data_IF_393194537867
#
_entry.id   IF_393194537867
#
_cell.length_a   1.000
_cell.length_b   1.000
_cell.length_c   1.000
_cell.angle_alpha   90.00
_cell.angle_beta   90.00
_cell.angle_gamma   90.00
#
_symmetry.space_group_name_H-M   'P 1'
#
loop_
_entity.id
_entity.type
_entity.pdbx_description
1 polymer ?
#
# COMPACT_ATOMS: atom_id res chain seq x y z
N UNK A 1 -1.63 -32.90 17.23
CA UNK A 1 -2.48 -31.05 17.40
C UNK A 1 -3.68 -31.07 18.55
N UNK A 2 -3.33 -30.37 19.79
CA UNK A 2 -3.58 -30.58 20.77
C UNK A 2 -4.91 -29.10 20.61
N UNK A 3 -5.80 -29.11 21.39
CA UNK A 3 -7.02 -28.54 21.22
C UNK A 3 -6.32 -26.79 21.55
N UNK A 4 -5.55 -26.30 21.62
CA UNK A 4 -4.86 -25.14 22.16
C UNK A 4 -4.61 -24.72 20.40
N UNK A 5 -3.87 -25.92 19.97
CA UNK A 5 -3.28 -25.82 18.28
C UNK A 5 -4.50 -25.38 17.47
N UNK A 6 -5.55 -26.26 17.43
CA UNK A 6 -6.62 -25.79 16.77
C UNK A 6 -7.27 -24.17 16.97
N UNK A 7 -7.56 -24.14 18.44
CA UNK A 7 -7.44 -22.65 18.21
C UNK A 7 -6.81 -21.62 17.92
N UNK A 8 -5.66 -21.76 17.79
CA UNK A 8 -4.33 -20.79 17.22
C UNK A 8 -4.49 -20.68 15.75
N UNK A 9 -4.91 -21.96 15.34
CA UNK A 9 -4.67 -21.74 13.68
C UNK A 9 -5.92 -21.11 13.33
N UNK A 10 -6.93 -21.38 14.08
CA UNK A 10 -8.38 -20.85 13.42
C UNK A 10 -8.34 -19.23 13.57
N UNK A 11 -7.55 -18.84 14.80
CA UNK A 11 -7.68 -17.34 14.96
C UNK A 11 -6.70 -16.82 13.85
N UNK A 12 -5.64 -17.10 13.44
CA UNK A 12 -4.88 -17.09 12.44
C UNK A 12 -5.91 -16.92 11.23
N UNK A 13 -6.45 -18.06 10.75
CA UNK A 13 -7.09 -17.72 9.56
C UNK A 13 -8.53 -16.78 9.83
N UNK A 14 -9.14 -16.12 10.56
CA UNK A 14 -9.85 -15.30 11.31
C UNK A 14 -9.51 -13.81 10.94
N UNK A 15 -8.44 -13.82 11.49
CA UNK A 15 -7.33 -12.24 11.33
C UNK A 15 -6.80 -12.65 10.30
N UNK A 16 -6.68 -13.14 8.93
CA UNK A 16 -6.17 -13.59 7.98
C UNK A 16 -7.17 -12.74 6.78
N UNK A 17 -8.17 -13.45 7.08
CA UNK A 17 -9.66 -12.98 6.00
C UNK A 17 -10.18 -11.48 6.51
N UNK A 18 -10.12 -11.32 7.69
CA UNK A 18 -10.47 -10.09 8.04
C UNK A 18 -9.49 -9.04 7.50
N UNK A 19 -7.92 -9.14 7.41
CA UNK A 19 -7.04 -8.33 6.84
C UNK A 19 -7.28 -8.30 4.76
N UNK A 20 -7.91 -9.77 4.26
CA UNK A 20 -8.22 -9.31 2.94
C UNK A 20 -9.70 -8.61 2.84
N UNK A 21 -10.37 -8.68 3.51
CA UNK A 21 -11.29 -8.09 3.28
C UNK A 21 -11.23 -6.47 3.47
N UNK A 22 -10.81 -6.03 4.46
CA UNK A 22 -10.00 -4.63 4.81
C UNK A 22 -9.25 -4.56 3.41
N UNK A 23 -8.21 -4.97 2.65
CA UNK A 23 -7.43 -4.59 1.64
C UNK A 23 -8.48 -4.88 0.58
N UNK A 24 -9.55 -5.45 0.19
CA UNK A 24 -10.35 -5.35 -0.99
C UNK A 24 -11.12 -4.05 -1.05
N UNK A 25 -11.85 -3.65 0.44
CA UNK A 25 -12.52 -2.38 0.39
C UNK A 25 -11.77 -1.24 0.33
N UNK A 26 -10.41 -1.22 0.84
CA UNK A 26 -9.39 -0.34 0.14
C UNK A 26 -9.42 0.09 -1.36
N UNK A 27 -9.39 -1.11 -1.70
CA UNK A 27 -8.67 -1.56 -3.01
C UNK A 27 -9.96 -0.32 -4.26
N UNK A 28 -11.21 -1.07 -3.15
CA UNK A 28 -12.60 -0.37 -4.14
C UNK A 28 -12.53 1.07 -4.00
N UNK A 29 -11.51 1.59 -2.83
CA UNK A 29 -11.58 3.24 -2.40
C UNK A 29 -10.79 3.80 -3.11
N UNK A 30 -9.47 3.00 -4.08
CA UNK A 30 -9.13 3.56 -5.11
C UNK A 30 -9.27 3.90 -6.16
N UNK A 31 -9.11 4.89 -6.75
CA UNK A 31 -9.85 5.73 -7.99
C UNK A 31 -9.26 4.54 -8.93
N UNK A 32 -9.91 4.30 -10.12
CA UNK A 32 -9.82 3.28 -11.07
C UNK A 32 -8.19 4.27 -12.27
N UNK A 33 -8.26 5.57 -12.38
CA UNK A 33 -7.36 6.20 -12.33
C UNK A 33 -6.11 6.15 -11.95
N UNK A 34 -5.95 6.16 -10.76
CA UNK A 34 -4.61 6.14 -9.85
C UNK A 34 -4.40 4.18 -10.01
N UNK A 35 -5.40 3.32 -9.97
CA UNK A 35 -4.53 2.26 -9.98
C UNK A 35 -4.09 1.89 -11.52
N UNK A 36 -4.35 2.26 -12.43
CA UNK A 36 -4.20 2.47 -13.40
C UNK A 36 -2.70 3.11 -14.05
N UNK A 37 -2.70 4.30 -13.36
CA UNK A 37 -1.56 5.06 -13.34
C UNK A 37 -0.39 4.52 -12.43
N UNK A 38 -0.40 3.33 -11.30
CA UNK A 38 0.52 2.80 -10.76
C UNK A 38 0.55 1.38 -11.85
N UNK A 39 -0.44 0.71 -12.21
CA UNK A 39 0.13 -0.33 -12.84
C UNK A 39 1.11 0.31 -14.04
N UNK A 40 0.84 1.18 -15.13
CA UNK A 40 1.42 1.62 -16.05
C UNK A 40 2.76 1.89 -15.36
N UNK A 41 3.19 2.49 -14.37
CA UNK A 41 4.59 2.93 -13.83
C UNK A 41 5.14 1.71 -13.40
N UNK A 42 4.46 0.17 -12.67
CA UNK A 42 5.08 -0.62 -12.68
C UNK A 42 5.38 -1.75 -13.93
N UNK A 43 4.54 -1.28 -14.63
CA UNK A 43 5.23 -2.09 -16.14
C UNK A 43 6.24 -1.48 -16.53
N UNK A 44 6.09 -0.52 -16.89
CA UNK A 44 7.32 0.60 -17.80
C UNK A 44 8.71 0.54 -16.48
N UNK A 45 8.37 0.33 -15.57
CA UNK A 45 9.82 0.24 -14.26
C UNK A 45 10.35 -1.60 -14.99
N UNK A 46 9.39 -2.12 -14.96
CA UNK A 46 9.77 -3.74 -15.18
C UNK A 46 9.54 -4.15 -16.60
N UNK A 47 9.98 -3.21 -17.83
CA UNK A 47 10.05 -3.61 -18.81
C UNK A 47 10.95 -4.52 -19.29
N UNK A 48 11.23 -5.54 -19.95
CA UNK A 48 12.53 -6.69 -20.31
C UNK A 48 12.81 -7.42 -18.83
N UNK A 49 12.36 -7.28 -17.36
CA UNK A 49 12.85 -7.66 -16.36
C UNK A 49 12.65 -9.36 -16.25
N UNK A 50 11.83 -9.84 -17.10
CA UNK A 50 11.47 -11.28 -17.44
C UNK A 50 11.86 -12.09 -19.06
N UNK A 51 12.26 -13.07 -19.13
CA UNK A 51 12.68 -13.26 -20.38
C UNK A 51 11.65 -13.41 -21.57
N UNK A 52 9.82 -13.75 -20.76
CA UNK A 52 8.64 -13.93 -21.38
C UNK A 52 8.19 -12.69 -22.01
N UNK A 53 9.07 -11.58 -21.77
CA UNK A 53 8.35 -10.11 -21.57
C UNK A 53 7.23 -10.04 -21.33
N UNK A 54 6.87 -10.80 -20.02
CA UNK A 54 5.60 -10.39 -19.18
C UNK A 54 5.96 -9.44 -17.69
N UNK A 55 4.89 -8.37 -17.48
CA UNK A 55 5.55 -7.80 -16.01
C UNK A 55 4.55 -8.32 -15.58
N UNK A 56 4.93 -8.22 -14.32
CA UNK A 56 3.97 -8.78 -12.92
C UNK A 56 3.36 -7.25 -12.41
N UNK A 57 2.28 -7.00 -12.14
CA UNK A 57 1.91 -5.96 -11.49
C UNK A 57 1.38 -6.20 -10.08
N UNK A 58 1.89 -5.76 -9.23
CA UNK A 58 1.41 -5.85 -7.69
C UNK A 58 -0.02 -5.04 -7.36
N UNK A 59 -0.99 -5.36 -6.82
CA UNK A 59 -1.92 -4.71 -6.46
C UNK A 59 -2.48 -4.81 -5.20
N UNK A 60 -1.38 -5.30 -4.32
CA UNK A 60 -1.67 -5.43 -2.90
C UNK A 60 -1.48 -4.05 -2.66
N UNK A 61 -2.63 -3.91 -1.19
CA UNK A 61 -2.55 -2.21 -1.07
C UNK A 61 -1.90 -2.21 0.26
N UNK A 62 -1.28 -1.26 0.27
CA UNK A 62 -0.54 0.08 1.08
C UNK A 62 -1.00 0.88 1.97
N UNK A 63 -1.13 0.96 3.62
CA UNK A 63 -1.66 1.80 4.38
C UNK A 63 -0.78 2.46 4.75
N UNK A 64 -1.02 3.93 4.25
CA UNK A 64 0.23 5.33 4.66
C UNK A 64 0.00 5.58 6.51
N UNK A 65 1.10 5.12 7.19
CA UNK A 65 1.34 4.58 8.60
C UNK A 65 1.26 6.21 9.71
N UNK A 66 0.89 6.79 8.74
CA UNK A 66 0.67 8.59 9.25
C UNK A 66 -0.84 8.69 9.33
N UNK A 67 -1.68 8.74 8.13
CA UNK A 67 -3.39 8.62 8.41
C UNK A 67 -4.06 7.39 8.05
N UNK A 68 -3.16 6.21 7.84
CA UNK A 68 -4.21 4.86 7.51
C UNK A 68 -4.58 5.15 5.96
N UNK A 69 -4.50 5.78 4.97
CA UNK A 69 -4.89 6.25 3.38
C UNK A 69 -4.26 5.30 2.86
N UNK A 70 -5.10 4.56 1.91
CA UNK A 70 -4.54 3.55 0.98
C UNK A 70 -3.27 3.69 -0.22
N UNK A 71 -2.72 2.78 -0.40
CA UNK A 71 -1.94 3.24 -1.32
C UNK A 71 -1.05 2.01 -2.18
N UNK A 72 -0.68 1.97 -3.73
CA UNK A 72 0.25 0.65 -4.07
C UNK A 72 1.48 0.58 -3.94
N UNK A 73 2.48 -0.17 -4.50
CA UNK A 73 3.63 0.25 -5.01
C UNK A 73 3.99 0.28 -5.95
N UNK A 74 4.82 1.28 -6.46
CA UNK A 74 5.20 1.56 -7.90
C UNK A 74 6.03 0.43 -8.54
N UNK A 75 6.89 -0.27 -8.02
CA UNK A 75 7.76 -1.41 -8.38
C UNK A 75 9.11 -0.42 -8.76
N UNK A 76 9.13 0.74 -7.98
CA UNK A 76 11.19 1.43 -7.62
C UNK A 76 11.29 1.66 -6.51
N UNK A 77 11.05 0.67 -5.58
CA UNK A 77 11.38 1.11 -4.32
C UNK A 77 10.76 1.89 -3.33
N UNK A 78 8.82 2.27 -4.20
CA UNK A 78 8.07 3.28 -3.27
C UNK A 78 7.07 2.89 -3.29
N UNK A 79 6.35 3.27 -2.26
CA UNK A 79 4.98 2.98 -1.86
C UNK A 79 4.10 4.64 -2.57
N UNK A 80 3.48 4.52 -3.34
CA UNK A 80 2.30 6.04 -3.63
C UNK A 80 1.24 5.48 -2.82
N UNK A 81 0.78 6.76 -2.35
CA UNK A 81 -0.75 7.02 -1.69
C UNK A 81 -1.41 7.80 -1.71
N UNK A 82 -3.16 7.37 -1.70
CA UNK A 82 -4.26 8.43 -1.90
C UNK A 82 -3.98 9.99 -1.35
N UNK A 83 -3.23 9.73 -0.22
CA UNK A 83 -3.40 10.98 0.46
C UNK A 83 -2.35 11.78 0.42
N UNK A 84 -1.01 11.67 -0.98
CA UNK A 84 -0.24 12.38 -1.92
C UNK A 84 1.26 12.07 -0.89
N UNK A 85 0.93 10.95 0.08
CA UNK A 85 2.50 10.71 0.58
C UNK A 85 2.99 9.14 -0.36
N UNK A 86 4.34 9.55 -0.10
CA UNK A 86 5.36 8.76 -0.73
C UNK A 86 6.15 7.74 -0.05
N UNK A 87 6.66 6.67 0.74
CA UNK A 87 7.87 5.84 1.35
C UNK A 87 8.59 5.23 0.00
N UNK A 88 10.02 5.42 0.57
CA UNK A 88 10.65 4.18 -0.23
C UNK A 88 10.69 2.72 0.72
N UNK A 89 11.45 2.03 0.33
CA UNK A 89 11.02 0.23 0.69
C UNK A 89 12.10 0.37 1.63
N UNK A 90 12.58 1.39 2.51
CA UNK A 90 13.28 1.27 3.51
C UNK A 90 12.31 2.31 4.71
N UNK A 91 11.10 3.11 4.21
CA UNK A 91 10.02 3.29 5.07
C UNK A 91 10.77 4.65 5.42
N UNK A 92 11.54 5.63 4.79
CA UNK A 92 11.73 6.75 4.94
C UNK A 92 10.43 7.71 3.66
N UNK A 93 10.03 9.05 4.14
CA UNK A 93 8.96 9.62 3.85
C UNK A 93 9.42 10.38 2.79
N UNK A 94 9.68 10.00 0.99
CA UNK A 94 9.81 10.56 0.09
C UNK A 94 9.00 11.76 -0.01
N UNK A 95 7.70 11.75 0.32
CA UNK A 95 6.84 12.86 0.10
C UNK A 95 5.84 12.90 1.71
N UNK A 96 5.63 14.31 2.28
CA UNK A 96 4.90 14.14 3.28
C UNK A 96 3.38 13.64 3.15
N UNK A 97 2.09 13.37 3.83
CA UNK A 97 1.28 12.80 4.21
C UNK A 97 0.60 14.29 4.34
N UNK A 98 -0.60 14.57 3.51
CA UNK A 98 -1.58 15.66 4.06
C UNK A 98 -1.11 15.89 5.86
N UNK A 99 -1.56 15.08 6.54
CA UNK A 99 -1.67 15.51 8.37
C UNK A 99 -0.41 15.85 8.35
N UNK A 100 0.03 15.44 8.16
CA UNK A 100 2.29 16.38 8.69
C UNK A 100 1.89 17.72 7.94
N UNK A 101 1.49 17.94 6.75
CA UNK A 101 1.88 19.19 5.60
C UNK A 101 1.06 20.41 6.87
N UNK A 102 -0.49 19.45 7.32
CA UNK A 102 -1.26 20.61 8.52
C UNK A 102 -0.88 20.66 9.31
N UNK A 103 -0.04 19.17 10.24
CA UNK A 103 0.48 20.13 11.67
C UNK A 103 1.89 21.05 11.17
N UNK A 104 2.47 20.65 10.46
CA UNK A 104 3.45 22.17 10.16
C UNK A 104 3.14 22.89 9.88
N UNK A 105 1.86 23.59 9.54
CA UNK A 105 1.60 24.92 9.38
C UNK A 105 0.84 25.40 10.47
N UNK A 106 0.16 24.33 11.21
CA UNK A 106 -0.11 24.85 12.58
C UNK A 106 1.14 25.45 13.50
N UNK A 107 2.28 24.80 13.27
CA UNK A 107 3.53 25.11 14.34
C UNK A 107 3.84 26.33 14.02
N UNK A 108 4.06 26.85 12.42
CA UNK A 108 4.22 28.18 11.98
C UNK A 108 3.25 29.40 12.78
N UNK A 109 2.33 29.13 13.11
CA UNK A 109 1.00 30.01 13.30
C UNK A 109 0.83 30.24 15.12
N UNK A 110 2.18 29.60 15.62
CA UNK A 110 1.86 30.18 16.93
C UNK A 110 3.68 30.18 17.48
#
# INVERSE_FOLDING_TARGET
MTEPDILMIRTQIDQRAAALRKEAEALEALSPAFIRAIADAQIEANKGWRPDGKTLVDVRVHFCPECGAPGLNTCWGYWAHVCGAGFDSEGYTTRACDVQLARKQQDKSN
#
